data_IF_197031049734
#
_entry.id   IF_197031049734
#
_cell.length_a   1.000
_cell.length_b   1.000
_cell.length_c   1.000
_cell.angle_alpha   90.00
_cell.angle_beta   90.00
_cell.angle_gamma   90.00
#
_symmetry.space_group_name_H-M   'P 1'
#
loop_
_entity.id
_entity.type
_entity.pdbx_description
1 polymer ?
#
# COMPACT_ATOMS: atom_id res chain seq x y z
N UNK A 1 24.55 -18.10 -7.42
CA UNK A 1 24.32 -18.96 -7.51
C UNK A 1 23.94 -20.10 -6.17
N UNK A 2 24.22 -20.25 -5.46
CA UNK A 2 23.72 -21.09 -4.04
C UNK A 2 22.41 -20.68 -3.42
N UNK A 3 22.34 -19.21 -3.38
CA UNK A 3 21.10 -18.34 -2.69
C UNK A 3 19.55 -18.07 -3.44
N UNK A 4 20.10 -18.10 -5.15
CA UNK A 4 18.89 -18.14 -5.68
C UNK A 4 18.40 -19.69 -6.12
N UNK A 5 19.32 -20.69 -6.43
CA UNK A 5 19.19 -22.47 -6.28
C UNK A 5 17.92 -22.51 -4.60
N UNK A 6 18.26 -22.06 -3.47
CA UNK A 6 17.26 -21.85 -2.33
C UNK A 6 16.44 -21.33 -2.60
N UNK A 7 16.22 -19.99 -2.84
CA UNK A 7 14.89 -19.24 -2.87
C UNK A 7 14.19 -20.37 -3.70
N UNK A 8 14.86 -20.63 -5.36
CA UNK A 8 14.03 -21.33 -6.04
C UNK A 8 13.44 -23.06 -5.13
N UNK A 9 14.13 -23.31 -4.79
CA UNK A 9 13.64 -24.72 -3.73
C UNK A 9 12.58 -24.23 -3.10
N UNK A 10 12.07 -22.97 -2.59
CA UNK A 10 11.18 -22.74 -1.16
C UNK A 10 10.63 -22.08 -1.93
N UNK A 11 10.76 -21.19 -3.64
CA UNK A 11 9.15 -21.16 -3.80
C UNK A 11 8.70 -21.89 -4.50
N UNK A 12 9.24 -23.29 -5.12
CA UNK A 12 8.39 -24.55 -5.53
C UNK A 12 7.40 -25.46 -4.35
N UNK A 13 8.03 -25.17 -3.34
CA UNK A 13 7.34 -25.70 -1.84
C UNK A 13 6.60 -24.94 -1.28
N UNK A 14 6.11 -23.56 -1.47
CA UNK A 14 5.68 -22.20 -1.18
C UNK A 14 5.98 -22.24 0.56
N UNK A 15 7.36 -22.60 0.55
CA UNK A 15 8.26 -22.20 1.97
C UNK A 15 9.02 -21.14 2.03
N UNK A 16 8.82 -20.03 1.23
CA UNK A 16 9.33 -18.71 1.17
C UNK A 16 8.49 -17.93 2.56
N UNK A 17 9.60 -17.33 3.11
CA UNK A 17 9.46 -16.70 4.41
C UNK A 17 8.86 -14.97 3.43
N UNK A 18 7.49 -15.06 4.39
CA UNK A 18 6.83 -14.25 3.92
C UNK A 18 6.43 -13.18 2.63
N UNK A 19 6.59 -14.22 1.79
CA UNK A 19 6.13 -14.31 0.34
C UNK A 19 5.55 -16.03 -0.28
N UNK A 20 4.78 -15.62 -1.14
CA UNK A 20 4.10 -17.10 -1.78
C UNK A 20 4.29 -16.89 -3.30
N UNK A 21 4.41 -17.47 -4.19
CA UNK A 21 4.56 -17.31 -5.50
C UNK A 21 2.69 -17.86 -6.01
N UNK A 22 2.39 -16.74 -6.86
CA UNK A 22 1.60 -17.32 -7.32
C UNK A 22 1.17 -16.89 -8.55
N UNK A 23 0.04 -17.64 -9.26
CA UNK A 23 -0.04 -17.48 -11.03
C UNK A 23 -0.02 -15.85 -11.62
N UNK A 24 -0.41 -15.27 -10.78
CA UNK A 24 -0.22 -13.84 -10.78
C UNK A 24 1.53 -13.07 -10.70
N UNK A 25 2.27 -13.64 -9.94
CA UNK A 25 3.66 -13.39 -9.75
C UNK A 25 3.81 -13.58 -7.86
N UNK A 26 5.06 -12.83 -7.41
CA UNK A 26 5.18 -12.97 -6.24
C UNK A 26 4.49 -12.47 -4.93
N UNK A 27 3.48 -12.67 -4.21
CA UNK A 27 2.78 -12.11 -3.15
C UNK A 27 3.71 -11.52 -1.77
N UNK A 28 3.90 -11.16 -1.42
CA UNK A 28 4.79 -10.29 -0.14
C UNK A 28 3.62 -10.15 1.09
N UNK A 29 3.74 -11.47 2.04
CA UNK A 29 2.80 -11.06 3.01
C UNK A 29 3.39 -9.56 3.76
N UNK A 30 2.19 -8.69 3.55
CA UNK A 30 2.22 -7.31 4.27
C UNK A 30 2.83 -7.37 6.07
N UNK A 31 3.18 -6.49 6.18
CA UNK A 31 4.42 -6.06 7.61
C UNK A 31 2.92 -5.46 8.56
N UNK A 32 2.80 -6.36 8.90
CA UNK A 32 1.58 -6.09 10.76
C UNK A 32 1.76 -4.08 11.16
N UNK A 33 1.44 -3.33 11.00
CA UNK A 33 1.44 -2.03 11.28
C UNK A 33 1.49 -2.14 12.95
N UNK A 34 3.41 -1.64 13.47
CA UNK A 34 3.48 -1.62 14.50
C UNK A 34 3.46 -0.04 15.51
N UNK A 35 2.11 0.32 14.93
CA UNK A 35 2.39 2.05 15.34
C UNK A 35 1.80 2.50 16.21
N UNK A 36 2.94 2.72 17.66
CA UNK A 36 2.72 2.67 19.19
C UNK A 36 1.38 3.36 19.04
N UNK A 37 0.78 3.13 20.30
CA UNK A 37 -0.23 3.94 20.85
C UNK A 37 -0.31 5.36 20.96
N UNK A 38 0.56 5.52 20.87
CA UNK A 38 0.90 7.16 21.48
C UNK A 38 0.82 8.16 19.65
N UNK A 39 0.93 7.34 18.83
CA UNK A 39 0.61 8.06 17.66
C UNK A 39 -0.71 7.64 17.29
N UNK A 40 -1.54 6.50 17.66
CA UNK A 40 -2.84 7.43 17.44
C UNK A 40 -3.81 8.34 18.12
N UNK A 41 -3.27 8.63 19.35
CA UNK A 41 -3.72 9.50 19.99
C UNK A 41 -3.17 10.67 19.26
N UNK A 42 -2.12 10.81 18.99
CA UNK A 42 -1.60 11.92 17.90
C UNK A 42 -2.41 12.24 16.90
N UNK A 43 -2.88 11.02 15.93
CA UNK A 43 -3.48 10.91 14.91
C UNK A 43 -5.06 11.71 15.18
N UNK A 44 -5.81 10.83 16.22
CA UNK A 44 -6.92 11.64 16.60
C UNK A 44 -6.82 12.91 16.92
N UNK A 45 -5.74 13.55 17.14
CA UNK A 45 -5.71 15.38 17.87
C UNK A 45 -5.42 15.93 16.55
N UNK A 46 -4.76 15.40 16.06
CA UNK A 46 -4.44 15.94 14.18
C UNK A 46 -5.78 16.20 13.82
N UNK A 47 -6.49 15.21 13.80
CA UNK A 47 -7.29 14.69 13.07
C UNK A 47 -9.37 15.78 13.10
N UNK A 48 -8.89 16.07 14.62
CA UNK A 48 -9.75 17.01 15.23
C UNK A 48 -9.59 18.55 14.48
N UNK A 49 -8.07 18.96 14.44
CA UNK A 49 -8.10 19.95 13.77
C UNK A 49 -8.56 20.40 12.15
N UNK A 50 -8.46 19.45 11.42
CA UNK A 50 -8.80 19.10 10.10
C UNK A 50 -10.03 19.42 9.79
N UNK A 51 -10.74 20.03 8.96
CA UNK A 51 -12.14 20.43 8.64
C UNK A 51 -12.53 18.78 8.09
N UNK A 52 -14.23 18.53 8.37
CA UNK A 52 -14.71 17.56 8.18
C UNK A 52 -15.33 17.41 6.52
N UNK A 53 -14.53 17.29 5.65
CA UNK A 53 -14.86 17.43 4.47
C UNK A 53 -14.80 15.75 3.89
N UNK A 54 -15.64 15.35 3.16
CA UNK A 54 -15.53 14.37 2.32
C UNK A 54 -14.05 14.17 1.63
N UNK A 55 -13.73 12.87 1.85
CA UNK A 55 -12.22 12.83 1.56
C UNK A 55 -12.11 12.61 -0.20
N UNK A 56 -13.21 11.98 -0.87
CA UNK A 56 -13.78 12.18 -2.96
C UNK A 56 -13.90 13.68 -2.74
N UNK A 57 -14.61 14.72 -1.77
CA UNK A 57 -14.22 15.50 -2.36
C UNK A 57 -12.81 16.64 -2.04
N UNK A 58 -12.28 16.45 -1.64
CA UNK A 58 -11.23 16.83 -1.60
C UNK A 58 -10.58 16.47 -2.50
N UNK A 59 -10.04 14.97 -2.57
CA UNK A 59 -9.56 14.59 -3.55
C UNK A 59 -9.75 15.09 -5.18
N UNK A 60 -10.98 15.22 -5.58
CA UNK A 60 -11.67 15.97 -6.86
C UNK A 60 -10.67 17.63 -6.89
N UNK A 61 -11.39 18.02 -5.84
CA UNK A 61 -10.55 19.36 -5.87
C UNK A 61 -9.29 19.78 -5.99
N UNK A 62 -8.32 18.72 -5.37
CA UNK A 62 -6.47 18.52 -5.43
C UNK A 62 -6.62 18.39 -6.73
N UNK A 63 -7.33 17.19 -7.57
CA UNK A 63 -6.99 16.91 -9.06
C UNK A 63 -7.17 18.44 -9.78
N UNK A 64 -8.53 18.52 -9.52
CA UNK A 64 -9.08 20.02 -10.66
C UNK A 64 -8.07 21.33 -10.64
N UNK A 65 -6.57 21.11 -9.53
CA UNK A 65 -5.94 21.95 -8.96
C UNK A 65 -4.78 22.12 -9.71
N UNK A 66 -4.78 20.41 -9.48
CA UNK A 66 -3.39 19.93 -9.84
C UNK A 66 -3.10 18.95 -11.07
N UNK A 67 -4.19 18.70 -11.89
CA UNK A 67 -4.25 18.01 -12.78
C UNK A 67 -3.25 16.13 -12.49
N UNK A 68 -3.44 15.99 -10.76
CA UNK A 68 -2.70 14.92 -10.42
C UNK A 68 -3.08 13.43 -11.33
N UNK A 69 -4.46 13.11 -11.53
CA UNK A 69 -4.62 12.08 -12.23
C UNK A 69 -4.36 12.04 -13.69
N UNK A 70 -4.33 12.99 -14.31
CA UNK A 70 -3.71 13.14 -15.67
C UNK A 70 -2.15 12.17 -15.98
N UNK A 71 -1.12 12.32 -14.96
CA UNK A 71 -0.34 11.41 -15.19
C UNK A 71 0.01 10.55 -14.77
N UNK A 72 -1.30 9.78 -14.01
CA UNK A 72 -1.05 8.03 -14.28
C UNK A 72 -1.77 7.42 -15.65
N UNK A 73 -0.71 6.69 -16.30
CA UNK A 73 -0.36 6.31 -17.67
C UNK A 73 -1.45 4.89 -17.91
N UNK A 74 -1.73 3.96 -16.84
CA UNK A 74 -2.91 3.37 -16.51
C UNK A 74 -4.25 3.65 -15.65
N UNK A 75 -4.69 4.64 -15.89
CA UNK A 75 -5.93 5.09 -15.11
C UNK A 75 -7.14 4.54 -15.64
N UNK A 76 -7.85 3.36 -15.13
CA UNK A 76 -8.76 2.84 -15.63
C UNK A 76 -9.83 3.82 -15.28
N UNK A 77 -10.68 4.46 -16.40
CA UNK A 77 -12.11 5.59 -15.83
C UNK A 77 -13.05 3.96 -15.86
N UNK A 78 -13.79 3.56 -14.80
CA UNK A 78 -14.64 2.74 -14.60
C UNK A 78 -16.13 3.20 -15.43
#
# INVERSE_FOLDING_TARGET
DEQLATVTRLAKDNELPDAILTESGLKITPLDAAVPDRAQALIDQTSQLLPRIKITELLMDVDDWTGFSRHFTHLKDG
#
